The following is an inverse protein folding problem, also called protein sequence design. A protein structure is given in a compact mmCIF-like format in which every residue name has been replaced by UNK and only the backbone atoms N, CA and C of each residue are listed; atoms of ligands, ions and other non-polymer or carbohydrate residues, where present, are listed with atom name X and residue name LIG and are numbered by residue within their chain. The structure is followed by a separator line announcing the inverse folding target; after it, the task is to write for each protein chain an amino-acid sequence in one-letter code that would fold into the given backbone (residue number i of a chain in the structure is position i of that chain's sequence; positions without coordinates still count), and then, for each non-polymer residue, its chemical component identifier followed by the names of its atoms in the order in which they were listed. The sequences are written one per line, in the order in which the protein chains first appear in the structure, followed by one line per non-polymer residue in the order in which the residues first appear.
data_IF_494660885518
#
_entry.id   IF_494660885518
#
_cell.length_a   1.000
_cell.length_b   1.000
_cell.length_c   1.000
_cell.angle_alpha   90.00
_cell.angle_beta   90.00
_cell.angle_gamma   90.00
#
_symmetry.space_group_name_H-M   'P 1'
#
loop_
_entity.id
_entity.type
_entity.pdbx_description
1 polymer ?
#
# COMPACT_ATOMS: atom_id res chain seq x y z
N UNK A 1 -0.59 -16.21 2.89
CA UNK A 1 1.03 -16.45 3.71
C UNK A 1 1.73 -15.75 3.61
N UNK A 2 2.52 -14.80 4.79
CA UNK A 2 3.73 -14.43 4.50
C UNK A 2 4.61 -15.57 5.21
N UNK A 3 5.82 -15.97 4.59
CA UNK A 3 6.53 -16.98 4.97
C UNK A 3 7.28 -16.71 6.18
N UNK A 4 8.02 -14.73 6.01
CA UNK A 4 8.90 -14.16 6.47
C UNK A 4 8.94 -12.80 7.15
N UNK A 5 7.68 -12.77 7.87
CA UNK A 5 7.35 -11.40 8.57
C UNK A 5 8.56 -10.86 8.96
N UNK A 6 9.13 -11.39 10.12
CA UNK A 6 10.31 -11.24 10.69
C UNK A 6 11.70 -10.49 10.03
N UNK A 7 11.34 -10.71 8.93
CA UNK A 7 12.30 -10.13 7.93
C UNK A 7 12.62 -8.80 7.74
N UNK A 8 11.24 -8.22 7.95
CA UNK A 8 10.57 -6.93 7.50
C UNK A 8 11.97 -5.60 7.69
N UNK A 9 12.51 -5.41 8.73
CA UNK A 9 13.48 -4.77 8.81
C UNK A 9 14.64 -4.89 8.39
N UNK A 10 15.10 -6.26 8.45
CA UNK A 10 16.77 -6.55 7.73
C UNK A 10 16.30 -6.59 5.97
N UNK A 11 15.18 -6.37 4.93
CA UNK A 11 14.89 -5.67 3.86
C UNK A 11 14.66 -4.06 4.09
N UNK A 12 14.02 -3.98 4.85
CA UNK A 12 13.72 -1.63 4.54
C UNK A 12 14.78 -1.38 5.97
N UNK A 13 16.37 -1.46 5.81
CA UNK A 13 16.68 -0.80 6.13
C UNK A 13 16.48 0.44 6.33
N UNK A 14 16.03 1.19 5.55
CA UNK A 14 16.23 2.96 5.68
C UNK A 14 14.59 2.98 7.01
N UNK A 15 13.32 2.15 6.63
CA UNK A 15 13.06 2.58 7.71
C UNK A 15 13.28 1.78 9.15
N UNK A 16 14.17 0.74 9.20
CA UNK A 16 15.05 0.61 10.78
C UNK A 16 15.53 1.23 11.41
N UNK A 17 16.59 2.20 9.86
CA UNK A 17 17.62 3.16 10.93
C UNK A 17 16.93 4.25 10.89
N UNK A 18 16.09 4.90 10.96
CA UNK A 18 15.20 5.95 10.71
C UNK A 18 14.46 5.89 12.68
N UNK A 19 13.51 4.78 12.67
CA UNK A 19 13.55 4.10 13.92
C UNK A 19 14.27 3.60 14.79
N UNK A 20 15.74 3.24 14.42
CA UNK A 20 16.31 2.81 15.86
C UNK A 20 17.32 4.51 16.34
N UNK A 21 17.68 5.58 15.19
CA UNK A 21 17.84 6.77 15.71
C UNK A 21 16.88 7.90 16.26
N UNK A 22 15.73 7.65 16.32
CA UNK A 22 14.28 8.11 17.08
C UNK A 22 14.53 7.24 18.51
N UNK A 23 14.53 5.85 18.53
CA UNK A 23 15.00 5.28 19.72
C UNK A 23 16.19 6.00 20.37
N UNK A 24 16.95 5.66 19.82
CA UNK A 24 18.11 6.75 20.54
C UNK A 24 18.09 8.04 20.68
N UNK A 25 17.31 9.02 19.88
CA UNK A 25 16.85 10.14 20.59
C UNK A 25 16.44 10.22 21.72
N UNK A 26 15.39 9.06 22.04
CA UNK A 26 14.46 9.02 22.85
C UNK A 26 15.24 8.09 24.18
N UNK A 27 16.31 7.64 24.16
CA UNK A 27 17.05 7.21 25.39
C UNK A 27 16.59 5.48 25.48
N UNK A 28 15.80 5.73 24.66
CA UNK A 28 15.31 3.92 24.85
C UNK A 28 16.62 2.49 25.18
N UNK A 29 16.23 2.26 26.18
CA UNK A 29 17.61 0.77 26.59
C UNK A 29 16.96 -0.24 26.87
N UNK A 30 15.77 -0.26 26.16
CA UNK A 30 15.13 -2.10 26.23
C UNK A 30 15.32 -2.62 25.16
N UNK A 31 15.88 -3.82 24.96
CA UNK A 31 15.94 -5.16 24.11
C UNK A 31 16.75 -4.38 22.91
N UNK A 32 18.26 -3.63 23.40
CA UNK A 32 18.87 -2.91 22.48
C UNK A 32 19.93 -3.91 22.35
N UNK A 33 20.94 -3.82 21.28
CA UNK A 33 22.40 -5.01 20.99
C UNK A 33 23.26 -4.00 21.77
N UNK A 34 24.57 -5.10 21.52
CA UNK A 34 25.96 -4.26 21.72
C UNK A 34 26.08 -3.07 21.63
N UNK A 35 25.96 -3.01 20.45
CA UNK A 35 26.08 -1.48 19.81
C UNK A 35 25.35 -0.19 19.99
N UNK A 36 23.74 -0.67 20.94
CA UNK A 36 22.83 0.17 21.44
C UNK A 36 21.80 0.49 20.45
N UNK A 37 21.93 -0.58 19.53
CA UNK A 37 20.61 -0.68 18.19
C UNK A 37 19.45 -1.18 18.65
N UNK A 38 18.34 -0.77 18.16
CA UNK A 38 16.80 -1.32 18.37
C UNK A 38 17.22 -3.33 18.28
N UNK A 39 16.86 -4.31 18.58
CA UNK A 39 16.93 -5.64 18.59
C UNK A 39 15.85 -5.77 16.99
N UNK A 40 15.79 -6.30 15.84
CA UNK A 40 15.43 -6.53 14.85
C UNK A 40 14.15 -7.19 15.69
N UNK A 41 12.91 -7.20 15.82
CA UNK A 41 11.41 -7.69 15.97
C UNK A 41 11.48 -7.34 17.57
N UNK A 42 11.98 -8.07 18.37
CA UNK A 42 11.47 -7.44 19.61
C UNK A 42 11.99 -6.09 20.24
N UNK A 43 12.98 -5.44 20.08
CA UNK A 43 13.50 -4.22 20.54
C UNK A 43 12.31 -3.24 19.30
N UNK A 44 12.52 -3.47 18.39
CA UNK A 44 11.24 -2.90 17.01
C UNK A 44 10.04 -2.47 17.34
N UNK A 45 9.53 -3.75 18.16
CA UNK A 45 7.85 -4.16 18.22
C UNK A 45 7.98 -3.78 19.47
N UNK A 46 8.74 -3.71 20.74
CA UNK A 46 8.44 -3.06 21.57
C UNK A 46 8.43 -1.75 21.91
N UNK A 47 9.59 -0.91 21.18
CA UNK A 47 9.64 0.39 20.89
C UNK A 47 8.15 0.74 20.69
N UNK A 48 8.22 1.14 19.57
CA UNK A 48 6.79 1.25 18.83
C UNK A 48 5.70 1.02 19.72
N UNK A 49 5.36 -0.11 20.72
CA UNK A 49 4.46 -0.59 21.48
C UNK A 49 4.38 0.85 22.60
N UNK A 50 5.58 1.27 22.73
CA UNK A 50 5.27 1.89 24.02
C UNK A 50 5.25 2.93 23.72
N UNK A 51 5.62 3.50 23.14
CA UNK A 51 5.56 4.95 21.89
C UNK A 51 3.89 4.70 21.61
N UNK A 52 2.87 3.77 21.47
CA UNK A 52 1.95 4.10 20.59
C UNK A 52 0.77 4.38 22.06
N UNK A 53 1.25 3.51 23.63
CA UNK A 53 0.33 3.13 24.78
C UNK A 53 1.24 4.99 25.39
N UNK A 54 2.09 5.15 25.33
CA UNK A 54 2.15 6.57 25.84
C UNK A 54 3.63 6.09 27.13
N UNK A 55 3.86 4.80 26.78
CA UNK A 55 5.08 4.78 27.72
C UNK A 55 6.16 5.88 27.88
N UNK A 56 6.49 5.83 26.25
CA UNK A 56 7.52 7.05 26.07
C UNK A 56 6.70 8.08 25.21
N UNK A 57 6.96 9.04 25.67
CA UNK A 57 6.32 10.65 25.23
C UNK A 57 7.19 10.94 24.28
N UNK A 58 6.15 11.00 22.91
CA UNK A 58 7.39 11.40 21.51
C UNK A 58 6.25 12.46 21.04
N UNK A 59 6.84 14.06 21.07
CA UNK A 59 6.13 15.03 20.28
C UNK A 59 6.32 14.93 19.10
N UNK A 60 5.37 15.50 18.18
CA UNK A 60 5.23 15.73 16.81
C UNK A 60 6.38 16.53 16.05
N UNK A 61 6.97 16.24 15.39
CA UNK A 61 6.52 15.01 14.50
C UNK A 61 7.41 13.86 14.37
N UNK A 62 8.02 13.55 15.06
CA UNK A 62 8.41 12.23 15.18
C UNK A 62 7.95 10.91 15.31
N UNK A 63 6.34 11.05 16.59
CA UNK A 63 5.45 10.27 16.50
C UNK A 63 4.27 9.92 15.37
N UNK A 64 3.96 10.73 14.61
CA UNK A 64 4.08 10.42 12.81
C UNK A 64 4.85 9.63 12.53
N UNK A 65 5.83 9.61 11.95
CA UNK A 65 6.89 9.07 11.17
C UNK A 65 7.26 7.88 12.18
N UNK A 66 7.39 7.27 13.84
CA UNK A 66 6.98 6.06 14.26
C UNK A 66 5.61 5.65 13.77
N UNK A 67 4.72 6.10 13.77
CA UNK A 67 3.46 5.48 13.41
C UNK A 67 3.57 4.93 12.19
N UNK A 68 3.73 5.90 11.50
CA UNK A 68 3.88 5.49 9.53
C UNK A 68 4.50 4.50 9.69
N UNK A 69 5.99 4.38 9.93
CA UNK A 69 7.10 2.79 10.03
C UNK A 69 6.22 2.25 10.52
N UNK A 70 5.78 1.57 11.63
CA UNK A 70 5.30 0.50 12.27
C UNK A 70 3.74 0.15 11.27
N UNK A 71 3.02 1.08 10.96
CA UNK A 71 1.60 0.84 10.21
C UNK A 71 2.28 -0.15 9.09
N UNK A 72 2.79 0.90 8.25
CA UNK A 72 3.93 0.16 7.27
C UNK A 72 4.27 -1.25 7.13
N UNK A 73 4.86 -1.43 8.40
CA UNK A 73 5.60 -2.76 8.76
C UNK A 73 4.28 -3.52 8.84
N UNK A 74 3.20 -3.68 10.00
CA UNK A 74 1.96 -4.20 9.73
C UNK A 74 1.97 -4.28 8.08
N UNK A 75 1.22 -3.63 7.64
CA UNK A 75 0.42 -3.39 6.10
C UNK A 75 1.10 -4.44 5.39
N UNK A 76 2.45 -4.37 5.50
CA UNK A 76 3.76 -5.35 4.55
C UNK A 76 3.95 -6.76 5.09
N UNK A 77 3.25 -6.87 6.24
CA UNK A 77 3.62 -8.07 6.74
C UNK A 77 2.64 -9.19 7.23
N UNK A 78 1.43 -8.83 6.60
CA UNK A 78 -0.06 -8.68 6.85
C UNK A 78 -0.03 -9.68 6.08
N UNK A 79 -1.31 -11.23 6.58
CA UNK A 79 -1.89 -11.82 5.70
C UNK A 79 -3.11 -11.70 5.20
N UNK A 80 -3.11 -11.38 3.52
CA UNK A 80 -4.50 -10.98 2.86
C UNK A 80 -4.64 -12.29 2.11
N UNK A 81 -6.30 -12.59 2.99
CA UNK A 81 -7.19 -13.39 1.72
C UNK A 81 -8.05 -12.36 0.97
N UNK A 82 -7.72 -12.49 -0.65
CA UNK A 82 -8.09 -11.60 -1.60
C UNK A 82 -8.91 -12.30 -2.91
N UNK A 83 -9.90 -12.44 -2.41
CA UNK A 83 -11.01 -12.89 -3.88
C UNK A 83 -11.40 -11.95 -4.40
N UNK A 84 -11.23 -11.82 -5.02
CA UNK A 84 -11.26 -10.12 -6.35
C UNK A 84 -12.15 -10.50 -7.85
N UNK A 85 -13.30 -10.31 -7.90
CA UNK A 85 -13.89 -9.89 -9.47
C UNK A 85 -13.38 -8.50 -10.01
N UNK A 86 -13.00 -8.50 -11.02
CA UNK A 86 -12.84 -7.32 -11.56
C UNK A 86 -13.37 -7.57 -13.24
N UNK A 87 -14.21 -5.98 -13.82
CA UNK A 87 -14.30 -5.63 -15.13
C UNK A 87 -13.34 -4.97 -15.98
N UNK A 88 -13.27 -5.37 -17.03
CA UNK A 88 -12.08 -3.99 -17.76
C UNK A 88 -12.88 -4.21 -19.43
N UNK A 89 -12.47 -2.65 -19.50
CA UNK A 89 -13.70 -1.99 -20.94
C UNK A 89 -12.02 -1.48 -21.03
N UNK A 90 -11.70 -1.72 -22.61
CA UNK A 90 -10.88 -1.01 -23.26
C UNK A 90 -11.45 -0.32 -24.86
N UNK A 91 -11.19 0.92 -24.87
CA UNK A 91 -11.30 1.47 -26.54
C UNK A 91 -10.58 2.34 -27.10
N UNK A 92 -9.91 2.24 -28.27
CA UNK A 92 -9.09 2.72 -28.82
C UNK A 92 -9.56 3.46 -29.98
N UNK A 93 -9.28 4.51 -30.43
CA UNK A 93 -9.60 4.84 -31.99
C UNK A 93 -8.27 4.69 -33.08
N UNK A 94 -7.49 4.37 -32.56
CA UNK A 94 -6.24 4.65 -33.21
C UNK A 94 -6.46 3.17 -34.85
N UNK A 95 -5.99 3.30 -35.78
CA UNK A 95 -6.05 2.68 -36.99
C UNK A 95 -5.02 2.20 -37.28
N UNK A 96 -4.36 3.10 -36.71
CA UNK A 96 -2.65 2.51 -37.66
C UNK A 96 -1.48 2.79 -36.94
N UNK A 97 -0.39 2.08 -37.29
CA UNK A 97 0.90 2.56 -36.50
C UNK A 97 1.10 4.24 -36.64
N UNK A 98 1.29 4.95 -37.50
CA UNK A 98 1.74 6.02 -38.15
C UNK A 98 0.04 7.11 -37.84
N UNK A 99 -0.81 6.50 -36.92
CA UNK A 99 -2.34 7.66 -36.71
C UNK A 99 -1.50 8.29 -35.16
N UNK A 100 -1.43 9.71 -35.58
CA UNK A 100 -0.88 10.26 -34.15
C UNK A 100 -1.83 11.04 -33.68
N UNK A 101 -3.37 10.88 -34.30
CA UNK A 101 -4.82 11.65 -33.91
C UNK A 101 -5.76 10.81 -33.24
N UNK A 102 -5.06 9.91 -32.44
CA UNK A 102 -6.63 9.28 -31.29
C UNK A 102 -6.67 9.36 -30.25
N UNK A 103 -7.10 8.55 -29.53
CA UNK A 103 -7.70 8.30 -28.05
C UNK A 103 -7.88 7.14 -27.58
N UNK A 104 -7.00 6.47 -26.57
CA UNK A 104 -7.49 5.25 -25.64
C UNK A 104 -7.63 5.95 -24.52
N UNK A 105 -9.22 4.68 -24.16
CA UNK A 105 -9.92 4.71 -22.78
C UNK A 105 -9.55 3.55 -22.17
N UNK A 106 -8.77 3.47 -21.18
CA UNK A 106 -9.20 1.84 -20.46
C UNK A 106 -9.39 2.57 -19.19
N UNK A 107 -10.84 1.09 -18.86
CA UNK A 107 -11.61 1.61 -17.48
C UNK A 107 -11.32 0.14 -16.89
N UNK A 108 -10.87 0.16 -15.76
CA UNK A 108 -11.20 -1.42 -14.79
C UNK A 108 -11.94 -0.98 -13.57
N UNK A 109 -12.82 -2.04 -12.73
CA UNK A 109 -13.94 -1.91 -11.66
C UNK A 109 -13.16 -3.28 -10.99
N UNK A 110 -12.75 -3.41 -9.82
CA UNK A 110 -12.43 -4.67 -9.30
C UNK A 110 -13.35 -4.32 -8.01
N UNK A 111 -14.03 -5.36 -7.38
CA UNK A 111 -14.44 -5.56 -6.30
C UNK A 111 -14.14 -7.03 -5.76
N UNK A 112 -13.72 -6.81 -4.35
CA UNK A 112 -12.75 -7.80 -3.44
C UNK A 112 -14.19 -8.22 -2.55
N UNK A 113 -14.04 -9.47 -2.03
CA UNK A 113 -14.48 -10.46 -0.72
C UNK A 113 -16.34 -10.27 -0.57
N UNK A 114 -17.12 -9.50 -1.48
CA UNK A 114 -18.53 -9.55 -1.35
C UNK A 114 -18.94 -11.01 -1.47
N UNK A 115 -18.05 -12.06 -2.17
CA UNK A 115 -18.54 -13.38 -2.46
C UNK A 115 -18.41 -14.20 -1.43
N UNK A 116 -17.37 -14.22 -0.44
CA UNK A 116 -17.01 -14.28 0.61
C UNK A 116 -17.77 -13.96 1.42
N UNK A 117 -18.16 -12.99 1.87
CA UNK A 117 -19.42 -11.97 2.64
C UNK A 117 -20.87 -12.84 2.56
N UNK A 118 -21.20 -12.55 1.63
CA UNK A 118 -22.04 -13.29 1.21
C UNK A 118 -22.29 -14.95 1.62
N UNK A 119 -21.19 -15.69 1.44
CA UNK A 119 -21.05 -16.87 1.99
C UNK A 119 -21.25 -16.83 3.67
N UNK A 120 -20.00 -15.96 3.74
CA UNK A 120 -19.85 -16.17 5.69
C UNK A 120 -20.79 -16.23 6.38
N UNK A 121 -21.84 -14.81 5.59
CA UNK A 121 -23.31 -14.34 6.24
C UNK A 121 -24.01 -15.87 5.81
N UNK A 122 -24.39 -16.20 5.02
CA UNK A 122 -25.35 -17.25 4.63
C UNK A 122 -24.86 -18.63 5.51
N UNK A 123 -23.57 -18.69 5.56
CA UNK A 123 -23.37 -19.89 6.78
C UNK A 123 -23.25 -19.75 8.14
N UNK A 124 -23.60 -18.53 8.21
CA UNK A 124 -23.32 -17.78 9.22
C UNK A 124 -22.02 -18.23 10.69
N UNK A 125 -21.02 -17.95 9.43
CA UNK A 125 -19.39 -17.96 10.33
C UNK A 125 -19.03 -17.39 11.53
N UNK A 126 -18.53 -17.84 12.70
CA UNK A 126 -17.93 -16.48 13.39
C UNK A 126 -17.22 -15.78 13.25
N UNK A 127 -17.36 -14.89 13.98
CA UNK A 127 -16.36 -13.97 13.93
C UNK A 127 -14.91 -14.02 14.78
N UNK A 128 -13.75 -13.44 14.29
CA UNK A 128 -13.07 -13.39 15.22
C UNK A 128 -12.82 -12.40 16.46
N UNK A 129 -11.50 -12.03 17.05
CA UNK A 129 -11.57 -11.09 18.25
C UNK A 129 -11.67 -9.46 17.76
N UNK A 130 -11.68 -9.24 16.24
CA UNK A 130 -11.30 -8.33 15.78
C UNK A 130 -12.49 -7.60 14.99
N UNK A 131 -13.53 -8.51 15.09
CA UNK A 131 -15.11 -8.53 14.39
C UNK A 131 -15.42 -8.90 13.08
N UNK A 132 -13.83 -9.60 12.77
CA UNK A 132 -14.22 -9.91 11.31
C UNK A 132 -13.88 -11.28 11.03
N UNK A 133 -14.46 -11.85 9.62
CA UNK A 133 -14.80 -12.79 9.39
C UNK A 133 -13.77 -13.76 8.48
N UNK A 134 -13.33 -14.86 8.44
CA UNK A 134 -12.36 -15.43 8.43
C UNK A 134 -12.11 -16.65 7.61
N UNK A 135 -11.73 -17.02 6.47
CA UNK A 135 -11.63 -18.16 5.74
C UNK A 135 -10.24 -18.59 5.59
N UNK A 136 -10.25 -20.11 6.05
CA UNK A 136 -8.83 -20.73 6.33
C UNK A 136 -8.09 -20.00 7.14
N UNK A 137 -8.49 -19.69 8.33
CA UNK A 137 -7.98 -18.74 9.30
C UNK A 137 -7.23 -17.35 8.62
N UNK A 138 -7.71 -17.15 7.90
CA UNK A 138 -7.28 -15.50 7.50
C UNK A 138 -8.38 -14.95 6.93
N UNK A 139 -8.35 -13.22 7.61
CA UNK A 139 -9.03 -12.42 7.51
C UNK A 139 -9.18 -12.02 5.87
N UNK A 140 -10.46 -12.05 5.26
CA UNK A 140 -9.93 -11.99 3.50
C UNK A 140 -10.49 -10.34 3.36
N UNK A 141 -10.18 -9.48 2.77
CA UNK A 141 -9.67 -8.46 2.30
C UNK A 141 -11.39 -7.93 1.16
N UNK A 142 -12.03 -7.14 1.59
CA UNK A 142 -13.48 -5.91 0.98
C UNK A 142 -13.17 -4.92 0.44
N UNK A 143 -13.26 -4.87 -0.12
CA UNK A 143 -12.75 -3.38 -1.27
C UNK A 143 -13.66 -3.13 -2.46
N UNK A 144 -13.84 -2.23 -2.72
CA UNK A 144 -14.04 -1.76 -4.23
C UNK A 144 -12.92 -0.84 -4.93
N UNK A 145 -12.57 -1.28 -5.81
CA UNK A 145 -11.45 -0.22 -6.47
C UNK A 145 -11.83 -0.36 -8.21
N UNK A 146 -11.58 1.32 -8.43
CA UNK A 146 -11.66 1.67 -9.52
C UNK A 146 -10.15 2.00 -10.58
N UNK A 147 -10.17 1.93 -12.06
CA UNK A 147 -9.00 2.73 -12.36
C UNK A 147 -9.49 3.03 -13.68
N UNK A 148 -9.13 4.52 -13.84
CA UNK A 148 -9.47 5.24 -15.13
C UNK A 148 -8.14 5.78 -16.26
N UNK A 149 -7.62 5.59 -16.88
CA UNK A 149 -6.39 5.79 -17.71
C UNK A 149 -6.86 6.27 -19.32
N UNK A 150 -6.91 7.82 -19.31
CA UNK A 150 -7.05 8.27 -20.54
C UNK A 150 -5.49 8.72 -21.48
N UNK A 151 -5.62 8.55 -22.49
CA UNK A 151 -4.51 9.03 -23.76
C UNK A 151 -4.70 9.85 -24.54
N UNK A 152 -4.58 10.67 -25.09
CA UNK A 152 -4.80 11.53 -26.08
C UNK A 152 -4.04 12.09 -26.95
N UNK A 153 -3.74 12.18 -28.27
CA UNK A 153 -2.88 12.61 -29.06
C UNK A 153 -3.52 13.44 -30.10
N UNK A 154 -3.07 14.45 -30.09
CA UNK A 154 -3.39 15.74 -31.52
C UNK A 154 -1.99 15.58 -32.17
N UNK A 155 -2.21 15.81 -33.33
CA UNK A 155 -1.50 15.97 -34.58
C UNK A 155 -1.46 17.16 -34.76
N UNK A 156 -0.63 18.39 -35.02
CA UNK A 156 -0.68 19.80 -35.22
C UNK A 156 0.06 19.87 -36.68
N UNK A 157 0.02 18.95 -37.39
CA UNK A 157 1.23 18.98 -38.82
C UNK A 157 2.54 19.65 -38.68
N UNK A 158 3.53 19.42 -39.29
CA UNK A 158 4.59 19.35 -39.36
C UNK A 158 5.39 19.34 -38.06
N UNK A 159 5.29 17.68 -38.00
CA UNK A 159 5.52 16.93 -36.84
C UNK A 159 5.93 16.85 -35.31
N UNK A 160 4.53 18.11 -35.34
CA UNK A 160 4.52 18.41 -33.75
C UNK A 160 2.97 17.73 -33.09
N UNK A 161 3.16 16.61 -32.44
CA UNK A 161 2.43 15.85 -31.93
C UNK A 161 2.23 16.67 -30.40
N UNK A 162 0.87 16.49 -29.86
CA UNK A 162 0.80 17.29 -28.60
C UNK A 162 0.27 15.48 -28.05
N UNK A 163 1.45 14.85 -26.81
CA UNK A 163 0.21 13.64 -26.20
C UNK A 163 -0.33 13.75 -24.67
N UNK A 164 -1.06 13.73 -24.13
CA UNK A 164 -1.63 13.56 -22.38
C UNK A 164 -1.90 12.25 -22.29
N UNK A 165 -1.79 11.82 -21.07
CA UNK A 165 -2.11 10.69 -20.63
C UNK A 165 -2.44 11.29 -19.12
N UNK A 166 -3.59 10.63 -18.58
CA UNK A 166 -4.07 11.17 -17.47
C UNK A 166 -4.83 9.73 -16.85
N UNK A 167 -4.18 9.21 -15.57
CA UNK A 167 -4.51 7.69 -14.53
C UNK A 167 -5.18 9.02 -13.36
N UNK A 168 -6.34 7.97 -13.22
CA UNK A 168 -7.38 8.07 -11.85
C UNK A 168 -8.06 6.66 -10.91
N UNK A 169 -7.77 6.91 -10.09
CA UNK A 169 -8.01 5.48 -9.53
C UNK A 169 -8.48 6.15 -7.79
N UNK A 170 -9.69 5.30 -7.58
CA UNK A 170 -9.80 5.14 -6.15
C UNK A 170 -10.37 4.02 -5.87
N UNK A 171 -9.70 3.98 -4.51
CA UNK A 171 -9.85 2.47 -3.67
C UNK A 171 -10.70 2.69 -2.28
N UNK A 172 -11.47 1.90 -1.93
CA UNK A 172 -12.49 1.94 -0.58
C UNK A 172 -12.76 0.72 -0.13
N UNK A 173 -12.09 0.38 1.06
CA UNK A 173 -12.55 -0.45 2.22
C UNK A 173 -13.77 -0.43 2.40
N UNK A 174 -14.23 -2.08 2.78
CA UNK A 174 -15.84 -1.43 3.68
C UNK A 174 -15.85 -2.91 4.07
N UNK A 175 -16.96 -3.10 4.63
CA UNK A 175 -17.31 -4.29 5.76
C UNK A 175 -16.02 -5.14 6.82
N UNK A 176 -15.79 -6.41 6.01
CA UNK A 176 -14.52 -7.40 6.77
C UNK A 176 -13.12 -6.33 6.69
N UNK A 177 -12.82 -5.24 6.09
CA UNK A 177 -11.87 -4.46 6.01
C UNK A 177 -11.91 -2.98 6.43
N UNK A 178 -10.98 -2.92 7.02
CA UNK A 178 -10.20 -0.73 7.15
C UNK A 178 -9.78 -0.61 6.39
N UNK A 179 -9.00 -1.26 5.84
CA UNK A 179 -7.72 -1.10 4.81
C UNK A 179 -7.82 -1.78 3.18
N UNK A 180 -6.95 -1.47 2.40
CA UNK A 180 -6.72 -1.36 1.09
C UNK A 180 -5.31 -2.28 1.52
N UNK A 181 -5.67 -3.85 0.96
CA UNK A 181 -4.25 -4.45 0.90
C UNK A 181 -2.97 -3.92 0.24
N UNK A 182 -1.73 -3.73 0.36
CA UNK A 182 -0.43 -3.39 0.28
C UNK A 182 -0.71 -3.67 -1.11
N UNK A 183 -0.35 -5.30 -1.31
CA UNK A 183 -0.83 -5.39 -3.15
C UNK A 183 -2.00 -4.70 -3.91
N UNK A 184 -2.82 -4.10 -3.55
CA UNK A 184 -3.80 -3.50 -4.34
C UNK A 184 -3.50 -2.05 -4.07
N UNK A 185 -2.90 -1.47 -3.37
CA UNK A 185 -3.02 0.04 -2.99
C UNK A 185 -2.26 0.56 -4.18
N UNK A 186 -2.42 2.10 -4.54
CA UNK A 186 -1.79 2.72 -5.13
C UNK A 186 -0.76 3.26 -4.72
N UNK A 187 0.11 3.30 -6.03
CA UNK A 187 1.26 3.99 -6.05
C UNK A 187 2.26 4.99 -7.26
N UNK A 188 2.75 6.13 -6.98
CA UNK A 188 3.09 7.04 -8.03
C UNK A 188 4.49 6.83 -8.14
N UNK A 189 5.57 6.75 -9.32
CA UNK A 189 7.02 7.56 -8.95
C UNK A 189 7.08 6.20 -10.20
N UNK A 190 8.57 6.50 -11.06
CA UNK A 190 8.65 5.49 -12.13
C UNK A 190 8.49 5.48 -13.47
N UNK A 191 9.59 5.21 -14.03
CA UNK A 191 9.57 5.04 -15.87
C UNK A 191 8.73 5.94 -16.51
N UNK A 192 7.57 4.35 -15.96
CA UNK A 192 6.23 4.30 -16.87
C UNK A 192 4.79 5.06 -15.99
N UNK A 193 5.19 5.77 -15.41
CA UNK A 193 4.33 6.87 -14.19
C UNK A 193 5.06 8.33 -14.37
N UNK A 194 5.24 9.02 -13.60
CA UNK A 194 5.88 10.37 -13.15
C UNK A 194 7.68 9.75 -13.27
N UNK A 195 7.86 9.83 -14.29
CA UNK A 195 9.46 10.33 -14.14
C UNK A 195 10.44 10.84 -13.38
N UNK A 196 11.42 10.82 -13.78
CA UNK A 196 12.41 11.14 -12.29
C UNK A 196 12.08 11.09 -10.90
N UNK A 197 10.98 10.61 -10.61
CA UNK A 197 10.86 9.71 -9.22
C UNK A 197 10.83 8.22 -9.31
N UNK A 198 11.56 7.62 -8.36
CA UNK A 198 11.69 6.18 -7.93
C UNK A 198 10.29 5.81 -7.74
N UNK A 199 10.15 4.46 -7.94
CA UNK A 199 8.96 4.09 -7.92
C UNK A 199 8.58 4.41 -6.42
N UNK A 200 7.32 4.17 -5.62
CA UNK A 200 6.53 4.27 -4.40
C UNK A 200 7.40 5.86 -4.16
N UNK A 201 7.87 6.60 -4.78
CA UNK A 201 8.36 8.05 -3.54
C UNK A 201 6.99 8.91 -3.53
N UNK A 202 6.27 8.81 -4.62
CA UNK A 202 4.93 10.24 -4.57
C UNK A 202 4.10 9.26 -3.64
N UNK A 203 3.16 10.27 -2.94
CA UNK A 203 2.28 9.87 -1.65
C UNK A 203 2.27 9.98 -0.28
N UNK A 204 1.56 10.15 0.28
CA UNK A 204 1.59 10.17 1.82
C UNK A 204 2.05 9.09 2.77
N UNK A 205 2.46 7.94 1.71
CA UNK A 205 3.75 6.26 2.21
C UNK A 205 4.47 7.00 1.79
N UNK A 206 4.86 7.88 1.09
CA UNK A 206 6.81 7.66 0.56
C UNK A 206 8.04 7.81 1.62
N UNK A 207 7.78 6.80 1.46
CA UNK A 207 9.56 6.39 1.80
C UNK A 207 10.94 7.06 1.24
N UNK A 208 11.89 7.83 1.56
CA UNK A 208 12.85 8.04 0.79
C UNK A 208 13.31 6.48 0.49
N UNK A 209 13.31 6.33 -1.28
CA UNK A 209 13.81 4.82 -1.18
C UNK A 209 15.22 5.22 -1.25
N UNK A 210 15.73 4.11 -0.83
CA UNK A 210 17.58 4.25 -1.10
C UNK A 210 18.06 3.88 -2.33
#
# INVERSE_FOLDING_TARGET
RNLNPENYYNVYESSYNELNNLAKIYNYTDFIDTAGNLMIEEGTSDFTTDVKNGTIVVPEPDYSTIRSIEERRVRLTEDDFILATSYSFSKTTKTDLKDNSFYQLRTKMESAGSILSLFSNAASLPKNQNGNYEIFNLEYSEYVKTEFDYVKYWDFSKEKILAVRTFFGIAIPYGNSNNIPFSRSYFAGGSNDNRAWEPYRLGPGSTGAV
#
